data_IF_611391108148
#
_entry.id   IF_611391108148
#
_cell.length_a   1.000
_cell.length_b   1.000
_cell.length_c   1.000
_cell.angle_alpha   90.00
_cell.angle_beta   90.00
_cell.angle_gamma   90.00
#
_symmetry.space_group_name_H-M   'P 1'
#
loop_
_entity.id
_entity.type
_entity.pdbx_description
1 polymer ?
#
# COMPACT_ATOMS: atom_id res chain seq x y z
N UNK A 1 27.45 58.06 -4.28
CA UNK A 1 28.41 57.89 -3.36
C UNK A 1 28.37 56.43 -2.23
N UNK A 2 29.16 55.32 -2.31
CA UNK A 2 30.52 55.74 -3.03
C UNK A 2 31.03 53.70 -2.98
N UNK A 3 31.21 52.94 -4.07
CA UNK A 3 32.29 53.09 -4.82
C UNK A 3 33.59 53.02 -4.12
N UNK A 4 34.07 51.35 -4.60
CA UNK A 4 35.79 50.87 -4.81
C UNK A 4 36.47 50.74 -3.94
N UNK A 5 37.71 50.06 -3.71
CA UNK A 5 37.76 49.18 -4.91
C UNK A 5 38.79 47.87 -4.99
N UNK A 6 38.86 46.80 -5.47
CA UNK A 6 39.80 45.54 -5.40
C UNK A 6 41.15 45.30 -5.40
N UNK A 7 41.68 44.61 -4.92
CA UNK A 7 43.17 44.45 -5.67
C UNK A 7 43.32 42.94 -6.03
N UNK A 8 44.01 42.75 -6.68
CA UNK A 8 44.94 41.61 -7.90
C UNK A 8 45.87 40.97 -7.90
N UNK A 9 46.14 39.82 -7.63
CA UNK A 9 47.25 39.55 -8.69
C UNK A 9 47.31 38.12 -7.88
N UNK A 10 48.04 37.09 -8.13
CA UNK A 10 48.49 36.69 -9.51
C UNK A 10 49.22 35.42 -9.70
N UNK A 11 49.28 34.52 -10.75
CA UNK A 11 50.34 33.26 -10.61
C UNK A 11 50.61 31.71 -10.55
N UNK A 12 49.81 31.29 -11.13
CA UNK A 12 50.52 29.59 -11.60
C UNK A 12 51.53 29.21 -12.39
N UNK A 13 51.64 28.17 -12.95
CA UNK A 13 52.93 27.63 -12.30
C UNK A 13 53.77 26.66 -12.27
N UNK A 14 54.96 25.97 -12.45
CA UNK A 14 54.26 24.51 -13.17
C UNK A 14 54.48 23.21 -12.37
N UNK A 15 54.02 22.18 -12.92
CA UNK A 15 53.68 21.26 -13.70
C UNK A 15 54.39 19.89 -13.72
N UNK A 16 53.46 19.20 -13.61
CA UNK A 16 53.91 17.49 -14.24
C UNK A 16 52.97 16.64 -14.03
N UNK A 17 52.88 16.26 -15.88
CA UNK A 17 52.17 14.88 -15.98
C UNK A 17 52.73 13.60 -16.17
N UNK A 18 52.60 12.65 -16.13
CA UNK A 18 52.79 11.45 -16.52
C UNK A 18 51.49 10.42 -16.83
N UNK A 19 51.38 9.72 -17.81
CA UNK A 19 50.47 9.02 -18.21
C UNK A 19 50.23 7.34 -18.08
N UNK A 20 49.25 6.52 -18.51
CA UNK A 20 48.68 5.53 -18.00
C UNK A 20 49.25 4.14 -17.93
N UNK A 21 48.64 3.04 -17.13
CA UNK A 21 49.13 1.90 -17.45
C UNK A 21 47.64 1.06 -17.84
N UNK A 22 47.30 0.36 -18.79
CA UNK A 22 46.38 -0.60 -18.44
C UNK A 22 46.34 -1.81 -17.84
N UNK A 23 45.46 -2.40 -17.69
CA UNK A 23 44.62 -3.69 -17.90
C UNK A 23 45.40 -5.05 -17.39
N UNK A 24 45.34 -5.80 -16.66
CA UNK A 24 45.19 -7.43 -17.02
C UNK A 24 44.47 -8.12 -15.43
N UNK A 25 43.28 -8.46 -15.29
CA UNK A 25 43.22 -10.27 -15.56
C UNK A 25 43.53 -10.53 -13.53
N UNK A 26 42.52 -11.43 -12.92
CA UNK A 26 41.97 -11.94 -12.06
C UNK A 26 42.76 -13.72 -12.78
N UNK A 27 43.40 -14.41 -11.62
CA UNK A 27 42.06 -14.83 -10.93
C UNK A 27 42.85 -15.91 -9.24
N UNK A 28 41.76 -16.42 -8.77
CA UNK A 28 41.96 -17.29 -7.54
C UNK A 28 42.35 -17.24 -6.57
N UNK A 29 41.41 -17.69 -5.84
CA UNK A 29 40.74 -18.07 -4.18
C UNK A 29 41.94 -18.76 -3.48
N UNK A 30 41.94 -19.32 -1.73
CA UNK A 30 41.19 -18.50 -1.04
C UNK A 30 42.39 -18.52 0.29
N UNK A 31 42.04 -17.58 0.95
CA UNK A 31 42.76 -17.70 2.48
C UNK A 31 41.52 -17.66 3.99
N UNK A 32 41.79 -18.56 4.68
CA UNK A 32 40.99 -18.46 5.64
C UNK A 32 42.03 -18.20 7.21
N UNK A 33 41.98 -17.60 8.16
CA UNK A 33 42.56 -16.79 9.40
C UNK A 33 42.76 -15.85 9.68
N UNK A 34 41.62 -14.73 10.27
CA UNK A 34 42.11 -15.17 12.15
C UNK A 34 40.72 -14.27 13.06
N UNK A 35 41.02 -14.64 14.12
CA UNK A 35 39.84 -13.62 14.80
C UNK A 35 40.65 -12.24 15.78
N UNK A 36 39.72 -11.28 16.31
CA UNK A 36 39.76 -10.51 17.24
C UNK A 36 40.44 -8.99 16.31
N UNK A 37 39.80 -7.81 16.63
CA UNK A 37 39.76 -6.96 18.05
C UNK A 37 38.53 -6.12 17.54
N UNK A 38 38.01 -5.82 18.57
CA UNK A 38 36.75 -5.12 19.16
C UNK A 38 37.11 -3.56 19.12
N UNK A 39 36.25 -3.02 18.67
CA UNK A 39 35.33 -1.46 18.74
C UNK A 39 34.40 -1.72 19.16
N UNK A 40 33.86 -1.20 20.32
CA UNK A 40 32.50 -0.94 20.67
C UNK A 40 31.58 0.78 20.42
N UNK A 41 30.83 0.11 20.20
CA UNK A 41 29.31 1.49 19.97
C UNK A 41 28.40 1.77 18.76
N UNK A 42 27.64 2.11 19.03
CA UNK A 42 26.20 1.57 19.16
C UNK A 42 25.51 1.18 18.30
N UNK A 43 24.88 -0.46 18.64
CA UNK A 43 23.66 -0.76 17.88
C UNK A 43 22.24 -0.28 17.81
N UNK A 44 22.28 0.77 16.30
CA UNK A 44 21.31 0.82 15.95
C UNK A 44 20.24 -0.09 15.36
N UNK A 45 20.21 -1.19 15.33
CA UNK A 45 19.43 -2.48 14.65
C UNK A 45 18.53 -1.78 13.68
N UNK A 46 18.74 -1.36 12.69
CA UNK A 46 18.28 -1.34 11.41
C UNK A 46 17.56 -2.98 11.41
N UNK A 47 16.31 -2.85 11.56
CA UNK A 47 15.29 -4.41 11.00
C UNK A 47 15.40 -4.50 9.68
N UNK A 48 16.02 -5.22 9.37
CA UNK A 48 16.13 -5.30 7.79
C UNK A 48 14.56 -5.57 7.54
N UNK A 49 13.88 -5.23 6.78
CA UNK A 49 12.84 -5.52 5.93
C UNK A 49 13.00 -6.65 5.28
N UNK A 50 12.76 -7.86 5.79
CA UNK A 50 12.31 -9.53 5.16
C UNK A 50 11.47 -9.19 4.17
N UNK A 51 12.30 -9.44 2.76
CA UNK A 51 11.22 -9.46 1.99
C UNK A 51 10.15 -10.46 1.79
N UNK A 52 8.82 -10.17 2.35
CA UNK A 52 7.56 -11.04 2.42
C UNK A 52 6.62 -11.06 1.04
N UNK A 53 7.51 -10.66 -0.13
CA UNK A 53 6.60 -10.02 -1.37
C UNK A 53 6.76 -11.63 -2.55
N UNK A 54 6.94 -12.25 -2.13
CA UNK A 54 6.36 -13.69 -2.51
C UNK A 54 5.25 -14.58 -2.15
N UNK A 55 4.18 -13.79 -2.02
CA UNK A 55 3.13 -15.03 -2.15
C UNK A 55 2.94 -15.81 -3.17
N UNK A 56 3.39 -16.49 -3.54
CA UNK A 56 2.94 -17.61 -5.09
C UNK A 56 1.40 -17.01 -5.17
N UNK A 57 1.74 -16.39 -6.79
CA UNK A 57 0.68 -16.18 -7.47
C UNK A 57 -0.52 -17.82 -7.17
N UNK A 58 -2.05 -17.48 -6.88
CA UNK A 58 -2.78 -18.49 -6.48
C UNK A 58 -3.47 -18.53 -8.18
N UNK A 59 -4.26 -19.40 -8.31
CA UNK A 59 -4.65 -19.72 -9.52
C UNK A 59 -6.06 -19.57 -9.20
N UNK A 60 -6.90 -18.53 -10.31
CA UNK A 60 -8.28 -18.29 -10.38
C UNK A 60 -9.39 -19.28 -9.36
N UNK A 61 -10.50 -18.97 -8.44
CA UNK A 61 -11.36 -19.83 -8.11
C UNK A 61 -12.49 -20.66 -8.91
N UNK A 62 -12.68 -21.19 -9.32
CA UNK A 62 -13.34 -22.09 -10.17
C UNK A 62 -14.63 -21.64 -9.34
N UNK A 63 -15.56 -20.18 -10.28
CA UNK A 63 -16.25 -20.00 -9.91
C UNK A 63 -17.63 -19.92 -11.00
N UNK A 64 -18.78 -19.49 -10.54
CA UNK A 64 -19.90 -19.18 -12.31
C UNK A 64 -19.30 -18.39 -12.64
N UNK A 65 -19.36 -18.47 -13.87
CA UNK A 65 -19.15 -17.51 -15.35
C UNK A 65 -18.75 -15.66 -14.88
N UNK A 66 -17.46 -15.16 -15.27
CA UNK A 66 -17.50 -14.26 -15.35
C UNK A 66 -18.18 -13.60 -16.58
N UNK A 67 -19.04 -13.20 -16.00
CA UNK A 67 -20.15 -12.20 -16.52
C UNK A 67 -20.82 -11.31 -16.03
N UNK A 68 -20.28 -10.69 -15.44
CA UNK A 68 -20.75 -9.71 -14.56
C UNK A 68 -20.35 -8.21 -15.25
N UNK A 69 -19.30 -7.75 -15.94
CA UNK A 69 -18.77 -6.41 -16.87
C UNK A 69 -19.90 -6.58 -18.00
N UNK A 70 -20.48 -7.64 -18.51
CA UNK A 70 -20.93 -6.81 -19.98
C UNK A 70 -22.77 -7.32 -20.00
N UNK A 71 -23.54 -6.97 -18.83
CA UNK A 71 -24.54 -6.75 -18.29
C UNK A 71 -25.67 -7.37 -19.32
N UNK A 72 -25.79 -8.33 -18.81
CA UNK A 72 -27.34 -9.16 -18.93
C UNK A 72 -27.83 -9.64 -17.51
N UNK A 73 -29.07 -8.99 -17.38
CA UNK A 73 -30.01 -9.70 -16.24
C UNK A 73 -30.21 -10.90 -15.72
N UNK A 74 -29.50 -11.98 -15.16
CA UNK A 74 -29.25 -12.97 -14.64
C UNK A 74 -30.81 -13.46 -13.80
N UNK A 75 -31.59 -13.95 -14.23
CA UNK A 75 -32.69 -14.55 -13.50
C UNK A 75 -32.24 -15.67 -12.87
N UNK A 76 -32.08 -16.03 -11.58
CA UNK A 76 -31.90 -17.38 -10.82
C UNK A 76 -33.10 -18.53 -10.48
N UNK A 77 -32.99 -19.50 -11.33
CA UNK A 77 -33.83 -20.52 -10.92
C UNK A 77 -32.90 -21.00 -9.27
N UNK A 78 -34.21 -21.68 -8.40
CA UNK A 78 -33.17 -22.10 -6.77
C UNK A 78 -32.96 -23.09 -6.90
N UNK A 79 -31.28 -23.97 -6.77
CA UNK A 79 -31.58 -25.46 -6.45
C UNK A 79 -30.78 -25.39 -5.88
N UNK A 80 -30.63 -26.07 -4.75
CA UNK A 80 -30.06 -26.38 -3.47
C UNK A 80 -28.95 -27.62 -3.81
N UNK A 81 -27.62 -27.29 -2.64
CA UNK A 81 -26.85 -28.36 -2.56
C UNK A 81 -25.93 -28.34 -1.35
N UNK A 82 -26.44 -29.07 -0.80
CA UNK A 82 -26.03 -29.41 1.30
C UNK A 82 -25.31 -30.02 1.15
N UNK A 83 -23.73 -29.35 1.44
CA UNK A 83 -22.55 -29.94 1.79
C UNK A 83 -21.95 -30.00 3.07
N UNK A 84 -21.73 -31.50 3.40
CA UNK A 84 -21.45 -32.20 4.66
C UNK A 84 -20.00 -31.26 5.47
N UNK A 85 -20.46 -30.65 6.56
CA UNK A 85 -19.20 -30.02 7.49
C UNK A 85 -18.56 -31.75 8.20
N UNK A 86 -17.14 -31.52 7.69
CA UNK A 86 -16.35 -32.50 8.59
C UNK A 86 -15.87 -31.82 9.55
N UNK A 87 -15.77 -32.56 10.60
CA UNK A 87 -15.34 -31.99 12.63
C UNK A 87 -13.90 -32.60 11.44
N UNK A 88 -12.78 -31.73 11.67
CA UNK A 88 -11.66 -31.90 12.09
C UNK A 88 -11.12 -31.75 13.32
N UNK A 89 -10.84 -32.61 14.19
CA UNK A 89 -10.35 -32.19 15.43
C UNK A 89 -9.33 -31.48 16.23
N UNK A 90 -9.49 -30.73 17.32
CA UNK A 90 -8.59 -30.15 17.78
C UNK A 90 -7.18 -30.62 18.09
N UNK A 91 -5.99 -30.16 17.56
CA UNK A 91 -4.25 -29.67 18.01
C UNK A 91 -3.78 -29.06 18.23
N UNK A 92 -3.44 -29.00 19.61
CA UNK A 92 -2.96 -28.01 20.46
C UNK A 92 -1.63 -27.60 19.06
N UNK A 93 -1.29 -26.15 18.93
CA UNK A 93 0.23 -26.17 18.37
C UNK A 93 0.14 -24.93 18.20
N UNK A 94 1.14 -23.89 18.83
CA UNK A 94 1.76 -23.15 19.08
C UNK A 94 0.78 -21.85 18.64
N UNK A 95 0.77 -20.95 19.67
CA UNK A 95 0.36 -19.26 19.12
C UNK A 95 1.46 -19.13 18.46
N UNK A 96 1.56 -18.48 17.11
CA UNK A 96 2.39 -17.75 16.32
C UNK A 96 2.23 -16.21 16.58
N UNK A 97 2.91 -15.51 16.83
CA UNK A 97 3.07 -14.33 17.54
C UNK A 97 1.62 -13.18 17.34
N UNK A 98 1.45 -13.04 18.36
CA UNK A 98 0.41 -11.54 18.93
C UNK A 98 1.03 -10.15 18.00
N UNK A 99 0.55 -9.39 17.30
CA UNK A 99 0.68 -8.07 17.00
C UNK A 99 2.14 -7.69 18.47
N UNK A 100 3.05 -6.80 18.07
CA UNK A 100 3.90 -6.15 19.04
C UNK A 100 2.60 -5.33 19.64
N UNK A 101 2.51 -5.81 21.13
CA UNK A 101 0.94 -5.11 21.60
C UNK A 101 0.73 -3.44 21.47
N UNK A 102 1.01 -3.12 20.60
CA UNK A 102 1.10 -1.37 20.47
C UNK A 102 -0.11 -1.27 19.35
N UNK A 103 -1.07 -2.19 18.30
CA UNK A 103 -1.62 -2.02 17.46
C UNK A 103 -3.35 -2.96 18.43
N UNK A 104 -3.52 -2.41 19.51
CA UNK A 104 -4.79 -2.87 19.97
C UNK A 104 -5.64 -2.04 20.30
N UNK A 105 -6.99 -2.25 20.63
CA UNK A 105 -7.85 -1.07 20.71
C UNK A 105 -7.99 0.12 20.09
N UNK A 106 -7.64 0.20 18.65
CA UNK A 106 -7.84 0.90 17.44
C UNK A 106 -8.96 1.00 16.90
N UNK A 107 -9.62 1.90 16.73
CA UNK A 107 -11.11 2.09 15.67
C UNK A 107 -11.16 1.17 14.66
N UNK A 108 -9.94 1.69 13.72
CA UNK A 108 -10.41 1.01 12.45
C UNK A 108 -8.90 0.18 11.70
N UNK A 109 -9.30 -0.66 11.03
CA UNK A 109 -8.45 -0.88 9.84
C UNK A 109 -9.14 -1.11 9.05
N UNK A 110 -8.86 -0.27 8.11
CA UNK A 110 -9.77 0.17 6.72
C UNK A 110 -8.80 -0.96 5.08
N UNK A 111 -7.85 -1.30 5.43
CA UNK A 111 -7.47 -1.78 4.34
C UNK A 111 -6.62 -3.23 4.08
N UNK A 112 -7.54 -4.02 4.28
CA UNK A 112 -6.77 -5.56 4.32
C UNK A 112 -7.44 -6.35 3.16
N UNK A 113 -5.99 -7.19 2.83
CA UNK A 113 -6.50 -8.28 1.87
C UNK A 113 -6.40 -9.75 2.32
N UNK A 114 -7.63 -10.74 1.59
CA UNK A 114 -7.85 -11.63 2.19
C UNK A 114 -7.46 -12.83 0.93
N UNK A 115 -7.91 -14.16 1.38
CA UNK A 115 -7.78 -15.34 -0.10
C UNK A 115 -8.71 -15.19 -1.37
N UNK A 116 -9.43 -14.22 -1.15
CA UNK A 116 -10.68 -13.30 -2.38
C UNK A 116 -9.83 -12.50 -3.46
N UNK A 117 -7.92 -11.90 -3.11
CA UNK A 117 -7.12 -11.73 -3.53
C UNK A 117 -6.11 -12.89 -3.92
N UNK A 118 -5.52 -11.82 -4.80
CA UNK A 118 -4.38 -13.29 -5.79
C UNK A 118 -3.15 -13.41 -4.87
N UNK A 119 -3.08 -12.76 -3.97
CA UNK A 119 -1.62 -12.51 -3.33
C UNK A 119 -1.90 -12.40 -1.88
N UNK A 120 -3.43 -12.95 -1.44
CA UNK A 120 -3.20 -13.17 0.11
C UNK A 120 -3.61 -14.35 0.03
N UNK A 121 -4.05 -15.10 1.18
CA UNK A 121 -4.36 -16.89 1.92
C UNK A 121 -4.94 -16.51 3.27
N UNK A 122 -5.27 -15.48 3.58
CA UNK A 122 -6.17 -14.82 4.87
C UNK A 122 -7.54 -15.51 4.90
N UNK A 123 -8.62 -16.25 5.21
CA UNK A 123 -9.59 -15.85 5.23
C UNK A 123 -10.10 -14.95 6.11
N UNK A 124 -11.89 -14.35 5.68
CA UNK A 124 -11.80 -13.04 6.54
C UNK A 124 -12.08 -13.61 7.93
N UNK A 125 -12.32 -14.68 8.63
CA UNK A 125 -12.98 -15.31 9.40
C UNK A 125 -11.62 -14.79 10.84
N UNK A 126 -10.26 -14.95 9.62
CA UNK A 126 -8.81 -14.99 10.64
C UNK A 126 -8.90 -13.78 11.05
N UNK A 127 -9.01 -12.52 9.91
CA UNK A 127 -9.18 -11.27 10.43
C UNK A 127 -10.03 -10.62 11.78
N UNK A 128 -10.98 -10.92 11.42
CA UNK A 128 -12.44 -10.88 12.13
C UNK A 128 -11.89 -11.45 14.16
N UNK A 129 -11.06 -12.82 13.48
CA UNK A 129 -10.77 -13.03 15.01
C UNK A 129 -9.67 -12.11 15.38
N UNK A 130 -8.79 -11.63 14.70
CA UNK A 130 -8.01 -11.02 15.37
C UNK A 130 -7.54 -9.48 15.95
N UNK A 131 -9.09 -8.80 15.03
CA UNK A 131 -10.03 -7.90 15.63
C UNK A 131 -10.40 -8.21 16.50
N UNK A 132 -11.16 -9.19 16.86
CA UNK A 132 -11.63 -8.97 18.48
C UNK A 132 -10.89 -9.02 19.49
N UNK A 133 -10.08 -9.92 19.28
CA UNK A 133 -8.57 -10.48 20.04
C UNK A 133 -7.96 -9.16 20.49
N UNK A 134 -7.81 -8.56 19.83
CA UNK A 134 -6.61 -7.24 19.53
C UNK A 134 -7.88 -6.13 20.32
N UNK A 135 -8.97 -5.80 20.35
CA UNK A 135 -10.13 -4.92 20.13
C UNK A 135 -10.25 -3.79 19.09
N UNK A 136 -9.96 -4.21 18.24
CA UNK A 136 -10.07 -3.27 17.15
C UNK A 136 -11.45 -3.41 16.28
N UNK A 137 -12.56 -2.36 16.73
CA UNK A 137 -13.54 -2.42 16.22
C UNK A 137 -14.28 -2.48 15.04
N UNK A 138 -14.03 -1.97 14.36
CA UNK A 138 -14.49 -2.00 12.89
C UNK A 138 -13.23 -2.65 11.81
N UNK A 139 -13.11 -3.55 11.09
CA UNK A 139 -12.29 -3.42 9.60
C UNK A 139 -13.17 -3.47 8.22
N UNK A 140 -12.28 -3.17 7.04
CA UNK A 140 -12.87 -3.48 6.12
C UNK A 140 -12.19 -4.14 4.91
N UNK A 141 -12.60 -4.93 4.35
CA UNK A 141 -11.98 -6.04 3.64
C UNK A 141 -11.90 -5.14 2.21
N UNK A 142 -10.70 -5.04 1.74
CA UNK A 142 -10.29 -4.29 0.33
C UNK A 142 -9.84 -4.85 -0.64
N UNK A 143 -10.17 -6.49 -1.38
CA UNK A 143 -9.62 -7.62 -1.73
C UNK A 143 -9.11 -6.54 -3.23
N UNK A 144 -8.57 -6.98 -4.01
CA UNK A 144 -8.05 -6.00 -5.17
C UNK A 144 -9.04 -6.47 -6.17
N UNK A 145 -9.18 -5.85 -7.19
CA UNK A 145 -9.50 -5.81 -8.22
C UNK A 145 -9.41 -5.12 -9.81
N UNK A 146 -8.71 -5.75 -10.62
CA UNK A 146 -8.15 -5.37 -11.59
C UNK A 146 -8.87 -5.63 -12.70
N UNK A 147 -8.73 -4.14 -13.89
CA UNK A 147 -9.18 -3.74 -15.04
C UNK A 147 -8.47 -4.70 -16.06
N UNK A 148 -7.05 -4.38 -16.16
CA UNK A 148 -6.39 -5.03 -17.17
C UNK A 148 -6.20 -6.36 -17.15
N UNK A 149 -6.10 -7.16 -18.25
CA UNK A 149 -6.40 -8.45 -18.20
C UNK A 149 -4.66 -9.61 -17.87
N UNK A 150 -3.86 -8.61 -18.21
CA UNK A 150 -2.64 -8.94 -17.40
C UNK A 150 -2.26 -9.03 -16.30
N UNK A 151 -2.87 -8.57 -15.19
CA UNK A 151 -2.63 -8.18 -14.07
C UNK A 151 -3.50 -9.21 -12.98
N UNK A 152 -3.11 -9.75 -11.88
CA UNK A 152 -3.32 -10.68 -10.99
C UNK A 152 -4.61 -10.65 -10.47
N UNK A 153 -5.46 -9.85 -10.18
CA UNK A 153 -6.70 -9.77 -9.98
C UNK A 153 -8.12 -9.35 -11.04
N UNK A 154 -7.24 -9.53 -11.98
CA UNK A 154 -7.93 -9.79 -13.05
C UNK A 154 -9.01 -10.95 -13.15
N UNK A 155 -10.67 -10.80 -12.61
CA UNK A 155 -11.03 -11.81 -12.67
C UNK A 155 -11.05 -12.72 -11.49
N UNK A 156 -10.40 -12.56 -10.80
CA UNK A 156 -9.80 -13.82 -10.03
C UNK A 156 -10.83 -14.41 -8.74
N UNK A 157 -11.69 -12.89 -8.47
CA UNK A 157 -13.02 -13.45 -7.72
C UNK A 157 -14.19 -12.60 -7.90
N UNK A 158 -15.50 -12.80 -8.21
CA UNK A 158 -16.65 -12.04 -8.65
C UNK A 158 -16.64 -11.37 -7.72
N UNK A 159 -17.75 -10.30 -8.12
CA UNK A 159 -18.39 -9.55 -6.95
C UNK A 159 -19.44 -10.04 -6.23
N UNK A 160 -20.10 -11.01 -6.73
CA UNK A 160 -20.79 -11.88 -6.31
C UNK A 160 -20.81 -12.67 -5.09
N UNK A 161 -19.29 -13.14 -5.06
CA UNK A 161 -18.90 -14.18 -4.33
C UNK A 161 -18.06 -13.51 -2.91
N UNK A 162 -17.01 -12.27 -3.63
CA UNK A 162 -16.17 -11.46 -2.45
C UNK A 162 -17.92 -10.76 -1.25
N UNK A 163 -18.87 -10.00 -2.41
CA UNK A 163 -19.71 -9.49 -1.63
C UNK A 163 -20.54 -10.73 -0.06
N UNK A 164 -20.78 -11.84 -1.09
CA UNK A 164 -21.48 -12.75 0.31
C UNK A 164 -20.78 -13.09 0.97
N UNK A 165 -19.33 -13.30 0.84
CA UNK A 165 -18.18 -13.64 1.30
C UNK A 165 -18.41 -13.03 3.02
N UNK A 166 -17.77 -11.82 2.61
CA UNK A 166 -17.82 -10.52 3.37
C UNK A 166 -18.91 -10.16 4.45
N UNK A 167 -20.24 -10.05 3.40
CA UNK A 167 -21.19 -9.77 4.52
C UNK A 167 -21.96 -11.14 5.10
N UNK A 168 -21.52 -12.11 4.97
CA UNK A 168 -21.53 -13.81 5.63
C UNK A 168 -21.09 -13.55 6.81
N UNK A 169 -19.50 -13.21 6.82
CA UNK A 169 -18.64 -13.01 8.18
C UNK A 169 -19.03 -11.81 9.03
N UNK A 170 -19.45 -10.54 8.26
CA UNK A 170 -19.73 -9.08 9.07
C UNK A 170 -21.00 -9.72 10.03
N UNK A 171 -22.37 -10.60 9.66
CA UNK A 171 -23.40 -11.01 10.28
C UNK A 171 -22.93 -12.23 11.33
N UNK A 172 -22.10 -13.06 11.15
CA UNK A 172 -21.47 -13.79 12.28
C UNK A 172 -20.27 -13.24 13.32
N UNK A 173 -19.89 -12.46 13.25
CA UNK A 173 -18.83 -11.82 13.93
C UNK A 173 -20.03 -10.35 14.84
N UNK A 174 -20.30 -9.78 14.03
CA UNK A 174 -21.34 -8.51 14.28
C UNK A 174 -21.61 -8.90 16.41
N UNK A 175 -22.19 -9.87 16.97
CA UNK A 175 -22.36 -10.42 17.93
C UNK A 175 -20.93 -10.42 19.20
N UNK A 176 -19.89 -10.15 18.29
CA UNK A 176 -18.40 -10.62 18.95
C UNK A 176 -18.04 -8.88 19.25
N UNK A 177 -18.54 -8.30 18.59
CA UNK A 177 -18.63 -6.53 18.03
C UNK A 177 -17.50 -6.13 17.42
N UNK A 178 -17.19 -6.90 16.50
CA UNK A 178 -16.23 -6.46 15.26
C UNK A 178 -17.40 -6.16 14.19
N UNK A 179 -17.20 -4.88 13.69
CA UNK A 179 -17.80 -4.12 12.51
C UNK A 179 -17.34 -5.05 11.28
N UNK A 180 -17.48 -5.51 9.87
CA UNK A 180 -16.76 -6.09 8.74
C UNK A 180 -17.70 -4.79 7.71
N UNK A 181 -16.74 -4.43 7.27
CA UNK A 181 -17.32 -3.56 5.82
C UNK A 181 -16.50 -4.29 4.40
N UNK A 182 -17.59 -4.61 3.67
CA UNK A 182 -17.60 -4.71 2.09
C UNK A 182 -16.88 -3.79 1.54
N UNK A 183 -15.16 -3.81 0.81
CA UNK A 183 -14.65 -2.40 0.56
C UNK A 183 -14.26 -3.50 -0.99
N UNK A 184 -13.30 -2.54 -1.45
CA UNK A 184 -12.56 -2.90 -2.53
C UNK A 184 -10.99 -2.13 -2.76
N UNK A 185 -10.24 -2.36 -3.05
CA UNK A 185 -8.93 -1.60 -3.71
C UNK A 185 -8.86 -1.90 -5.30
N UNK A 186 -9.21 -1.05 -5.70
CA UNK A 186 -8.94 -1.43 -7.52
C UNK A 186 -7.96 0.08 -7.88
N UNK A 187 -6.89 -1.12 -8.53
CA UNK A 187 -5.71 -0.45 -9.56
C UNK A 187 -6.20 0.38 -10.76
N UNK A 188 -6.26 1.41 -10.34
CA UNK A 188 -6.86 2.54 -10.83
C UNK A 188 -5.26 2.64 -12.13
N UNK A 189 -5.72 2.99 -13.58
CA UNK A 189 -4.94 3.72 -14.80
C UNK A 189 -6.15 4.44 -15.14
N UNK A 190 -5.64 5.50 -15.83
CA UNK A 190 -6.38 6.41 -17.16
C UNK A 190 -6.87 5.65 -18.18
N UNK A 191 -6.57 4.85 -18.44
CA UNK A 191 -6.70 3.69 -19.91
C UNK A 191 -8.24 2.62 -19.19
N UNK A 192 -8.50 3.08 -18.37
CA UNK A 192 -9.51 2.10 -17.41
C UNK A 192 -10.32 2.35 -16.41
N UNK A 193 -10.45 4.01 -16.69
CA UNK A 193 -11.25 4.80 -15.76
C UNK A 193 -12.85 4.82 -16.34
N UNK A 194 -13.23 4.43 -17.68
CA UNK A 194 -14.68 4.69 -17.97
C UNK A 194 -14.90 3.50 -17.37
N UNK A 195 -14.27 1.92 -17.36
CA UNK A 195 -14.67 1.03 -16.80
C UNK A 195 -14.80 0.84 -15.27
N UNK A 196 -13.37 1.72 -14.85
CA UNK A 196 -13.38 1.66 -13.37
C UNK A 196 -15.26 2.60 -12.82
N UNK A 197 -15.19 3.01 -13.70
CA UNK A 197 -16.45 4.64 -13.40
C UNK A 197 -17.46 3.79 -13.50
N UNK A 198 -17.88 2.30 -14.28
CA UNK A 198 -19.03 1.76 -14.91
C UNK A 198 -19.38 0.84 -13.71
N UNK A 199 -18.25 -0.19 -13.35
CA UNK A 199 -17.86 -0.99 -12.28
C UNK A 199 -18.93 -0.44 -10.63
N UNK A 200 -17.85 0.67 -10.59
CA UNK A 200 -18.32 1.63 -9.22
C UNK A 200 -20.19 2.32 -9.05
N UNK A 201 -20.74 2.38 -10.30
CA UNK A 201 -21.91 2.91 -10.50
C UNK A 201 -23.21 1.51 -10.52
N UNK A 202 -22.19 0.40 -10.77
CA UNK A 202 -23.16 -1.05 -10.77
C UNK A 202 -22.58 -2.10 -9.11
N UNK A 203 -22.21 -1.53 -8.57
CA UNK A 203 -21.45 -2.32 -7.52
C UNK A 203 -21.53 -1.54 -5.99
N UNK A 204 -22.27 -1.96 -5.30
CA UNK A 204 -22.41 -0.82 -3.72
C UNK A 204 -21.55 -1.03 -3.19
N UNK A 205 -20.35 -0.91 -2.61
CA UNK A 205 -19.26 -0.94 -1.64
C UNK A 205 -19.22 0.04 -0.27
N UNK A 206 -19.05 -0.94 0.45
CA UNK A 206 -18.89 0.25 1.68
C UNK A 206 -17.86 1.39 1.61
N UNK A 207 -17.03 0.99 1.34
CA UNK A 207 -15.44 1.78 1.15
C UNK A 207 -14.80 1.68 -0.22
N UNK A 208 -14.20 2.23 -0.77
CA UNK A 208 -13.39 2.43 -2.06
C UNK A 208 -11.72 2.92 -1.98
N UNK A 209 -11.26 1.78 -2.28
CA UNK A 209 -9.71 2.87 -2.38
C UNK A 209 -9.27 2.41 -3.83
N UNK A 210 -8.63 3.43 -4.17
CA UNK A 210 -8.08 3.49 -5.30
C UNK A 210 -6.74 3.96 -5.37
N UNK A 211 -5.64 2.62 -5.82
CA UNK A 211 -4.45 2.49 -5.78
C UNK A 211 -3.56 2.63 -7.12
N UNK A 212 -2.90 2.84 -7.34
CA UNK A 212 -1.97 3.00 -9.07
C UNK A 212 -0.68 1.66 -8.22
N UNK A 213 -0.86 0.86 -9.03
CA UNK A 213 0.32 -0.26 -8.84
C UNK A 213 1.02 0.12 -9.78
N UNK A 214 2.02 -1.03 -10.19
CA UNK A 214 3.07 -1.44 -11.54
C UNK A 214 1.74 -1.44 -12.55
N UNK A 215 1.45 -0.99 -13.25
CA UNK A 215 0.65 -1.45 -14.82
C UNK A 215 1.09 -1.95 -16.17
N UNK A 216 0.70 -2.80 -16.66
CA UNK A 216 1.13 -3.33 -18.21
C UNK A 216 1.58 -1.97 -18.93
N UNK A 217 3.06 -2.04 -19.27
CA UNK A 217 3.20 -0.94 -19.98
C UNK A 217 3.93 0.19 -19.11
N UNK A 218 3.85 -0.10 -18.01
CA UNK A 218 4.57 0.89 -16.78
C UNK A 218 5.93 0.40 -16.84
N UNK A 219 6.97 1.96 -16.79
CA UNK A 219 8.15 1.82 -16.57
C UNK A 219 8.81 0.98 -14.87
N UNK A 220 7.82 0.81 -14.30
CA UNK A 220 7.82 0.83 -12.52
C UNK A 220 7.79 -1.48 -13.11
N UNK A 221 7.09 -1.78 -14.09
CA UNK A 221 7.00 -3.66 -14.13
C UNK A 221 8.46 -3.92 -13.95
N UNK A 222 8.88 -4.71 -12.92
CA UNK A 222 10.11 -4.88 -11.95
C UNK A 222 11.27 -5.59 -13.14
N UNK A 223 12.32 -6.06 -12.55
CA UNK A 223 13.46 -6.82 -13.66
C UNK A 223 14.63 -5.31 -14.04
N UNK A 224 14.94 -5.77 -15.53
CA UNK A 224 15.56 -4.37 -16.07
C UNK A 224 14.73 -3.13 -16.68
N UNK A 225 13.47 -3.52 -16.81
CA UNK A 225 13.08 -2.36 -17.42
C UNK A 225 13.07 -0.97 -16.17
N UNK A 226 13.29 -1.42 -14.87
CA UNK A 226 13.39 -0.14 -14.07
C UNK A 226 15.02 0.26 -14.03
N UNK A 227 15.32 -0.58 -14.31
CA UNK A 227 17.15 -0.28 -14.21
C UNK A 227 17.28 1.04 -15.99
N UNK A 228 16.91 0.46 -17.04
CA UNK A 228 16.76 1.24 -17.95
C UNK A 228 15.69 2.86 -17.80
N UNK A 229 14.83 2.61 -17.12
CA UNK A 229 14.08 3.56 -16.77
C UNK A 229 14.71 4.69 -16.02
N UNK A 230 15.68 4.38 -14.69
CA UNK A 230 16.26 5.46 -13.90
C UNK A 230 17.45 5.98 -14.51
N UNK A 231 18.35 5.06 -15.42
CA UNK A 231 19.58 5.51 -16.47
C UNK A 231 19.08 6.90 -16.98
N UNK A 232 20.19 7.74 -16.77
CA UNK A 232 20.00 9.01 -17.13
C UNK A 232 19.23 10.22 -16.96
N UNK A 233 18.22 9.65 -16.34
CA UNK A 233 17.09 10.40 -15.92
C UNK A 233 17.25 11.05 -14.55
N UNK A 234 16.06 12.08 -13.96
CA UNK A 234 15.91 12.60 -12.41
C UNK A 234 15.12 12.28 -12.01
N UNK A 235 15.43 12.34 -10.60
CA UNK A 235 14.20 11.61 -10.02
C UNK A 235 13.08 12.34 -10.30
N UNK A 236 12.79 13.63 -11.24
CA UNK A 236 11.37 13.89 -11.19
C UNK A 236 10.96 13.16 -12.46
N UNK A 237 12.16 13.39 -13.61
CA UNK A 237 11.41 12.12 -14.47
C UNK A 237 11.09 10.68 -14.22
N UNK A 238 11.65 10.43 -13.45
CA UNK A 238 11.51 8.61 -12.80
C UNK A 238 10.42 8.68 -12.00
N UNK A 239 9.58 9.68 -11.06
CA UNK A 239 8.72 9.44 -10.24
C UNK A 239 7.08 10.45 -11.59
N UNK A 240 7.70 11.13 -12.53
CA UNK A 240 6.16 11.92 -12.87
C UNK A 240 5.36 11.06 -13.28
N UNK A 241 5.61 9.79 -13.96
CA UNK A 241 4.60 8.89 -14.62
C UNK A 241 3.52 8.35 -13.59
N UNK A 242 4.13 7.85 -12.37
CA UNK A 242 3.23 7.55 -11.64
C UNK A 242 2.44 8.39 -10.54
N UNK A 243 3.06 9.93 -10.28
CA UNK A 243 2.24 10.95 -9.86
C UNK A 243 1.28 11.11 -10.56
N UNK A 244 1.08 10.91 -12.55
CA UNK A 244 0.37 11.83 -12.52
C UNK A 244 -0.42 10.79 -13.01
N UNK A 245 -0.30 9.17 -12.71
CA UNK A 245 -1.71 8.36 -12.61
C UNK A 245 -2.63 8.75 -11.23
N UNK A 246 -1.87 8.98 -10.47
CA UNK A 246 -2.38 9.00 -8.62
C UNK A 246 -3.37 10.04 -9.05
N UNK A 247 -2.63 11.42 -9.23
CA UNK A 247 -3.16 13.09 -9.34
C UNK A 247 -4.87 12.77 -10.28
N UNK A 248 -4.56 12.17 -11.56
CA UNK A 248 -5.55 11.30 -12.44
C UNK A 248 -6.74 10.48 -11.53
N UNK A 249 -6.33 9.99 -10.63
CA UNK A 249 -6.94 8.76 -9.93
C UNK A 249 -7.96 9.67 -8.78
N UNK A 250 -7.45 10.49 -8.28
CA UNK A 250 -7.82 11.43 -6.97
C UNK A 250 -8.84 12.03 -7.51
N UNK A 251 -8.30 12.82 -8.81
CA UNK A 251 -9.42 13.85 -9.79
C UNK A 251 -10.44 13.40 -10.17
N UNK A 252 -10.22 12.05 -10.40
CA UNK A 252 -11.90 11.48 -11.16
C UNK A 252 -12.87 10.84 -9.99
N UNK A 253 -12.91 11.23 -9.05
CA UNK A 253 -13.85 11.44 -7.93
C UNK A 253 -14.64 10.18 -8.03
N UNK A 254 -13.83 9.23 -8.17
CA UNK A 254 -14.07 7.61 -7.81
C UNK A 254 -14.07 7.16 -6.35
N UNK A 255 -13.17 7.05 -5.82
CA UNK A 255 -12.74 6.62 -4.91
C UNK A 255 -13.02 7.06 -3.68
N UNK A 256 -13.15 7.28 -2.40
CA UNK A 256 -13.10 7.18 -1.37
C UNK A 256 -11.49 7.52 -0.26
N UNK A 257 -10.77 7.27 -0.72
CA UNK A 257 -9.26 6.96 -0.57
C UNK A 257 -8.59 6.87 -1.69
N UNK A 258 -7.08 7.29 -1.70
CA UNK A 258 -6.04 7.03 -2.31
C UNK A 258 -5.14 6.08 -1.47
N UNK A 259 -4.94 4.96 -1.59
CA UNK A 259 -3.84 3.89 -1.14
C UNK A 259 -2.81 4.44 -1.28
N UNK A 260 -1.72 4.09 -0.51
CA UNK A 260 -0.21 3.85 -0.34
C UNK A 260 0.33 4.81 -1.42
N UNK A 261 0.43 6.24 -1.49
CA UNK A 261 0.64 7.35 -2.30
C UNK A 261 2.16 7.27 -2.74
N UNK A 262 2.94 6.80 -1.69
CA UNK A 262 4.50 6.71 -2.14
C UNK A 262 5.07 4.67 -2.81
N UNK A 263 4.21 3.77 -2.52
CA UNK A 263 4.05 2.31 -3.36
C UNK A 263 5.31 2.92 -4.39
N UNK A 264 5.30 3.67 -5.12
CA UNK A 264 6.63 3.40 -6.20
C UNK A 264 7.50 3.44 -5.75
N UNK A 265 8.08 3.88 -4.43
CA UNK A 265 9.53 3.39 -3.89
C UNK A 265 9.88 1.89 -4.16
N UNK A 266 8.84 1.15 -3.92
CA UNK A 266 8.54 -0.52 -3.81
C UNK A 266 9.18 -0.59 -5.30
N UNK A 267 8.82 -0.14 -6.33
CA UNK A 267 9.30 -0.63 -7.52
C UNK A 267 10.29 0.15 -8.21
N UNK A 268 10.57 1.12 -7.12
CA UNK A 268 12.37 1.55 -7.92
C UNK A 268 13.47 0.88 -6.92
N UNK A 269 13.25 0.41 -5.98
CA UNK A 269 14.30 -0.26 -5.74
C UNK A 269 15.31 -1.16 -6.10
N UNK A 270 16.37 -1.56 -6.02
CA UNK A 270 17.30 -1.06 -5.09
C UNK A 270 17.68 0.48 -6.37
N UNK A 271 17.17 0.78 -7.11
CA UNK A 271 17.65 1.91 -8.26
C UNK A 271 17.75 3.27 -7.72
N UNK A 272 16.41 3.56 -6.94
CA UNK A 272 16.30 4.31 -6.14
C UNK A 272 15.58 4.36 -4.71
N UNK A 273 16.34 4.82 -3.65
CA UNK A 273 16.18 4.67 -2.47
C UNK A 273 15.07 5.21 -1.90
N UNK A 274 14.46 5.05 -0.66
CA UNK A 274 13.35 5.09 -0.18
C UNK A 274 14.20 6.53 0.71
N UNK A 275 15.18 6.43 1.27
CA UNK A 275 15.64 8.06 1.54
C UNK A 275 16.05 9.47 -0.20
N UNK A 276 16.38 9.09 -0.88
CA UNK A 276 15.91 9.58 -2.22
C UNK A 276 14.87 10.20 -2.22
N UNK A 277 13.55 9.71 -2.08
CA UNK A 277 12.11 10.10 -2.29
C UNK A 277 12.13 10.93 -1.02
N UNK A 278 12.15 10.41 0.05
CA UNK A 278 12.16 11.07 1.24
C UNK A 278 12.52 12.62 1.19
N UNK A 279 13.91 12.62 0.48
CA UNK A 279 14.26 14.05 0.27
C UNK A 279 14.11 14.89 -0.52
N UNK A 280 13.06 14.46 -1.25
CA UNK A 280 12.54 15.00 -2.41
C UNK A 280 10.77 15.40 -1.91
N UNK A 281 10.07 15.38 -1.33
CA UNK A 281 8.83 15.16 -0.91
C UNK A 281 7.61 16.60 -1.86
N UNK A 282 7.99 17.14 -2.50
CA UNK A 282 7.80 17.89 -3.54
C UNK A 282 7.19 17.26 -5.13
N UNK A 283 7.91 16.34 -5.21
CA UNK A 283 7.30 15.07 -6.12
C UNK A 283 6.09 14.98 -6.54
N UNK A 284 5.38 14.96 -4.88
CA UNK A 284 4.20 13.87 -4.69
C UNK A 284 3.19 14.97 -4.64
N UNK A 285 3.76 16.63 -4.75
CA UNK A 285 2.58 17.79 -4.24
C UNK A 285 1.65 17.75 -5.28
N UNK A 286 1.80 17.46 -6.18
CA UNK A 286 0.67 17.27 -7.44
C UNK A 286 -0.50 17.05 -7.21
N UNK A 287 -0.48 15.17 -6.37
CA UNK A 287 -0.80 14.31 -6.15
C UNK A 287 -1.91 14.97 -4.79
N UNK A 288 -0.51 15.53 -3.86
CA UNK A 288 -1.47 16.00 -2.50
C UNK A 288 -2.47 17.40 -2.86
N UNK A 289 -2.34 17.83 -3.75
CA UNK A 289 -3.41 19.14 -3.97
C UNK A 289 -4.43 18.38 -5.03
N UNK A 290 -4.39 17.70 -5.45
CA UNK A 290 -5.46 16.99 -6.01
C UNK A 290 -6.30 16.36 -5.24
N UNK A 291 -5.93 15.78 -3.96
CA UNK A 291 -6.74 14.97 -2.81
C UNK A 291 -7.61 16.06 -2.52
N UNK A 292 -6.80 17.52 -1.92
CA UNK A 292 -6.98 18.53 -1.35
C UNK A 292 -8.51 18.82 -2.32
N UNK A 293 -8.09 19.57 -3.48
CA UNK A 293 -9.40 19.45 -4.55
C UNK A 293 -10.14 18.85 -5.15
N UNK A 294 -10.49 17.19 -4.65
CA UNK A 294 -11.33 16.66 -4.71
C UNK A 294 -12.16 15.68 -3.62
N UNK A 295 -11.39 16.57 -2.48
CA UNK A 295 -12.33 16.01 -1.13
C UNK A 295 -11.74 14.36 -0.90
N UNK A 296 -10.81 14.13 -1.47
CA UNK A 296 -10.37 12.55 -1.44
C UNK A 296 -9.98 12.16 -0.41
N UNK A 297 -10.00 11.31 -0.19
CA UNK A 297 -8.88 10.87 1.72
C UNK A 297 -7.70 10.37 0.94
N UNK A 298 -6.87 10.61 1.97
CA UNK A 298 -5.42 10.15 2.03
C UNK A 298 -5.40 8.75 2.62
N UNK A 299 -4.73 7.33 2.46
CA UNK A 299 -4.41 6.61 3.31
C UNK A 299 -3.32 6.90 4.07
N UNK A 300 -3.24 7.33 5.15
CA UNK A 300 -2.01 7.54 6.37
C UNK A 300 -0.92 7.11 5.79
N UNK A 301 0.15 7.81 5.11
CA UNK A 301 1.37 7.43 4.58
C UNK A 301 2.37 8.39 5.43
N UNK A 302 3.36 7.94 5.84
CA UNK A 302 4.53 8.84 6.63
C UNK A 302 5.55 9.72 5.67
N UNK A 303 5.27 9.58 4.28
CA UNK A 303 6.10 10.74 3.44
C UNK A 303 5.51 11.54 2.47
N UNK A 304 4.18 11.98 3.05
CA UNK A 304 3.23 12.88 2.59
C UNK A 304 2.23 13.43 3.60
N UNK A 305 1.97 13.13 4.64
CA UNK A 305 1.19 13.46 5.10
C UNK A 305 1.18 14.69 5.57
N UNK A 306 1.95 14.99 6.56
CA UNK A 306 2.68 16.62 7.06
C UNK A 306 2.19 17.69 5.84
N UNK A 307 2.84 17.42 4.46
CA UNK A 307 2.34 18.18 3.43
C UNK A 307 1.35 18.18 3.16
N UNK A 308 0.62 17.18 3.10
CA UNK A 308 -0.67 16.64 2.91
C UNK A 308 -1.77 17.99 3.55
N UNK A 309 -1.57 18.15 5.14
CA UNK A 309 -2.12 19.05 5.80
C UNK A 309 -1.65 20.24 6.40
N UNK A 310 -0.10 20.54 5.60
CA UNK A 310 -0.27 22.30 5.26
C UNK A 310 -1.22 22.31 4.20
N UNK A 311 -1.22 21.58 3.24
CA UNK A 311 -1.71 22.14 2.06
C UNK A 311 -3.03 22.51 1.96
N UNK A 312 -3.98 22.17 3.23
CA UNK A 312 -5.14 21.78 3.77
C UNK A 312 -6.10 20.47 4.03
N UNK A 313 -5.62 19.66 3.43
CA UNK A 313 -6.19 18.59 3.71
C UNK A 313 -6.53 17.87 4.91
N UNK A 314 -7.46 17.25 5.25
CA UNK A 314 -9.11 17.31 6.15
C UNK A 314 -9.59 15.64 6.08
N UNK A 315 -9.16 15.01 5.13
CA UNK A 315 -9.47 13.57 4.97
C UNK A 315 -8.31 12.24 4.91
N UNK A 316 -8.10 11.61 6.25
CA UNK A 316 -7.39 10.56 6.12
C UNK A 316 -7.84 9.35 6.44
N UNK A 317 -7.71 7.99 6.12
CA UNK A 317 -7.83 6.87 6.19
C UNK A 317 -6.89 6.36 6.73
N UNK A 318 -7.01 5.04 7.34
CA UNK A 318 -5.70 4.17 8.04
C UNK A 318 -6.02 2.95 7.80
N UNK A 319 -4.80 2.06 7.37
CA UNK A 319 -5.08 0.73 6.91
C UNK A 319 -3.65 0.01 7.27
N UNK A 320 -3.66 -1.12 7.28
CA UNK A 320 -2.35 -2.16 7.60
C UNK A 320 -1.74 -2.82 6.13
N UNK A 321 -2.91 -2.79 5.17
CA UNK A 321 -2.17 -3.14 4.31
C UNK A 321 -2.29 -4.67 4.13
N UNK A 322 -2.68 -5.80 5.00
CA UNK A 322 -1.98 -6.57 5.80
C UNK A 322 -2.64 -7.84 4.21
N UNK A 323 -1.91 -8.43 3.90
CA UNK A 323 -2.40 -9.81 2.88
C UNK A 323 -1.49 -11.17 3.47
N UNK A 324 -1.34 -11.13 4.68
CA UNK A 324 -0.76 -12.09 5.48
C UNK A 324 -1.38 -12.02 7.22
N UNK A 325 -1.79 -13.13 7.74
CA UNK A 325 -2.20 -13.17 9.40
C UNK A 325 -1.57 -12.15 10.29
N UNK A 326 -0.27 -12.48 10.34
CA UNK A 326 0.69 -11.48 10.86
C UNK A 326 0.87 -10.28 10.90
N UNK A 327 0.58 -10.16 9.39
CA UNK A 327 0.69 -8.43 9.21
C UNK A 327 -0.45 -7.69 9.57
N UNK A 328 -1.17 -8.33 9.98
CA UNK A 328 -2.70 -7.83 10.82
C UNK A 328 -2.39 -6.74 11.50
N UNK A 329 -2.99 -5.52 11.51
CA UNK A 329 -2.67 -4.34 12.13
C UNK A 329 -1.50 -3.94 12.49
N UNK A 330 -0.43 -4.24 11.31
CA UNK A 330 1.22 -3.61 11.39
C UNK A 330 1.51 -2.17 11.17
N UNK A 331 2.09 -1.49 11.94
CA UNK A 331 2.37 -0.46 11.86
C UNK A 331 1.08 0.71 12.02
N UNK A 332 0.32 0.10 12.22
CA UNK A 332 -1.12 1.07 11.98
C UNK A 332 -1.10 1.74 13.67
N UNK A 333 -0.76 1.52 14.34
CA UNK A 333 -1.01 2.31 15.47
C UNK A 333 0.36 3.75 15.59
N UNK A 334 1.53 3.19 14.81
CA UNK A 334 2.11 4.17 14.82
C UNK A 334 1.52 4.99 13.55
N UNK A 335 0.80 4.59 12.39
CA UNK A 335 0.17 5.19 11.44
C UNK A 335 -1.06 6.31 12.25
N UNK A 336 -1.46 5.93 13.49
CA UNK A 336 -2.17 6.59 14.29
C UNK A 336 -1.73 8.06 14.65
N UNK A 337 -0.60 7.35 15.73
CA UNK A 337 0.29 8.83 15.83
C UNK A 337 0.77 9.38 15.36
N UNK A 338 1.31 9.31 14.14
CA UNK A 338 1.85 9.69 12.96
C UNK A 338 0.40 10.89 12.09
N UNK A 339 -0.58 10.62 12.34
CA UNK A 339 -1.79 11.14 11.80
C UNK A 339 -1.72 12.14 13.23
N UNK A 340 -2.09 11.99 14.33
CA UNK A 340 -2.03 12.54 15.52
C UNK A 340 -1.16 14.22 15.18
N UNK A 341 0.19 13.38 15.59
CA UNK A 341 1.13 14.51 15.36
C UNK A 341 1.01 15.52 13.72
N UNK A 342 0.49 14.93 12.92
CA UNK A 342 0.53 16.03 11.81
C UNK A 342 -0.94 16.38 11.75
N UNK A 343 -1.19 16.63 13.36
CA UNK A 343 -2.76 17.82 14.05
C UNK A 343 -4.40 16.93 13.09
N UNK A 344 -4.13 15.88 12.46
CA UNK A 344 -5.70 15.43 12.74
C UNK A 344 -6.17 14.57 14.10
N UNK A 345 -7.77 15.12 14.16
CA UNK A 345 -8.19 14.68 15.15
C UNK A 345 -8.97 13.32 15.12
N UNK A 346 -9.08 13.18 13.67
CA UNK A 346 -10.22 11.97 13.71
C UNK A 346 -9.42 11.52 11.77
N UNK A 347 -9.96 10.43 11.21
CA UNK A 347 -10.30 9.57 10.19
C UNK A 347 -11.65 10.47 9.41
N UNK A 348 -11.31 10.09 8.16
CA UNK A 348 -12.38 10.14 7.45
C UNK A 348 -12.59 8.57 7.08
N UNK A 349 -13.66 8.10 6.76
CA UNK A 349 -14.14 6.74 6.40
C UNK A 349 -15.77 6.90 6.10
N UNK A 350 -15.93 5.57 4.76
CA UNK A 350 -17.55 5.32 4.35
C UNK A 350 -17.94 3.79 4.99
N UNK A 351 -19.13 3.83 5.47
CA UNK A 351 -19.74 2.91 5.03
C UNK A 351 -20.93 2.46 4.65
N UNK A 352 -20.91 2.50 3.30
CA UNK A 352 -21.80 2.69 2.18
C UNK A 352 -22.19 3.81 1.97
N UNK A 353 -22.71 5.30 2.69
CA UNK A 353 -23.45 6.39 2.73
C UNK A 353 -22.42 7.25 2.13
N UNK A 354 -22.50 8.59 3.44
CA UNK A 354 -21.97 9.39 3.69
C UNK A 354 -20.62 9.39 4.10
N UNK A 355 -19.34 9.99 4.23
CA UNK A 355 -18.04 9.87 5.15
C UNK A 355 -18.92 10.19 7.01
N UNK A 356 -17.70 9.08 7.19
CA UNK A 356 -18.20 8.93 9.16
C UNK A 356 -17.22 9.49 9.66
N UNK A 357 -17.16 10.32 10.43
CA UNK A 357 -15.76 10.94 11.73
C UNK A 357 -15.55 9.42 12.41
N UNK A 358 -14.32 9.38 12.53
CA UNK A 358 -13.60 8.30 13.41
C UNK A 358 -12.85 8.88 14.38
N UNK A 359 -13.18 9.62 15.75
CA UNK A 359 -11.76 9.87 16.60
C UNK A 359 -10.64 9.25 16.29
N UNK A 360 -9.30 9.36 16.44
CA UNK A 360 -8.40 8.97 17.19
C UNK A 360 -8.10 9.28 18.23
N UNK A 361 -7.85 7.73 18.81
CA UNK A 361 -7.89 8.27 20.36
C UNK A 361 -6.87 8.20 20.74
N UNK A 362 -7.05 9.08 22.27
CA UNK A 362 -6.21 10.01 23.22
C UNK A 362 -4.91 9.10 23.21
N UNK A 363 -4.53 7.43 23.51
CA UNK A 363 -3.41 7.07 23.26
C UNK A 363 -2.62 7.31 22.11
N UNK A 364 -3.02 7.66 21.38
CA UNK A 364 -1.72 7.95 19.96
C UNK A 364 -2.20 9.35 19.67
N UNK A 365 -2.60 9.89 20.24
CA UNK A 365 -2.04 11.72 20.80
C UNK A 365 -1.10 11.88 21.92
N UNK A 366 -0.58 11.49 22.68
CA UNK A 366 0.32 10.80 23.91
C UNK A 366 1.85 10.52 23.00
#
# INVERSE_FOLDING_TARGET
>A
MGQHPALQGGARPPGLRHRPVRDAHHPGHPGRFGDHDQVQQPAVRGGCLRDVSRVPYRRPRPGPDPDDRHGRPHQRDARRGAGRILKGGARDGARLGVSDGASRDLPLDAHLHTDLSPDSDVPVDAYAALAAESGIAEIAITDHVDFDPQDPAWEYSSFGDRERTVREAAARWADRGVAIRFGVELTYNRTWEDDIRSHLARHAYDFTIGSVHDWPGSPYRGGEAVARWVAGRSLAEIVEPYVTEVTAAARSGLFDAIGHLDVVKRYLAPHVTAAQLAAAPELFEPALVALVESDTALEVNTSGLRRFRELGGTRLTAGSDAHREHAFAFGLDAGYRVASEAGFGELSFRRGGGPVAIPIPDRARA
#
